data_IF_435070677572
#
_entry.id   IF_435070677572
#
_cell.length_a   1.000
_cell.length_b   1.000
_cell.length_c   1.000
_cell.angle_alpha   90.00
_cell.angle_beta   90.00
_cell.angle_gamma   90.00
#
_symmetry.space_group_name_H-M   'P 1'
#
loop_
_entity.id
_entity.type
_entity.pdbx_description
1 polymer ?
#
# COMPACT_ATOMS: atom_id res chain seq x y z
N UNK A 1 -72.78 22.46 43.88
CA UNK A 1 -71.77 22.44 44.42
C UNK A 1 -71.16 21.06 43.33
N UNK A 2 -70.90 21.07 42.26
CA UNK A 2 -70.46 19.77 41.41
C UNK A 2 -68.94 19.82 40.85
N UNK A 3 -68.00 18.92 41.31
CA UNK A 3 -66.77 19.05 41.06
C UNK A 3 -66.33 18.34 40.02
N UNK A 4 -65.86 18.73 39.18
CA UNK A 4 -64.99 18.57 37.93
C UNK A 4 -63.71 17.96 38.46
N UNK A 5 -63.52 16.65 37.66
CA UNK A 5 -62.29 16.08 37.53
C UNK A 5 -61.95 15.65 36.69
N UNK A 6 -61.23 16.59 35.97
CA UNK A 6 -60.60 15.99 34.51
C UNK A 6 -58.84 15.04 34.80
N UNK A 7 -58.71 14.15 34.74
CA UNK A 7 -57.66 13.20 34.99
C UNK A 7 -56.95 13.66 33.26
N UNK A 8 -55.98 14.58 33.84
CA UNK A 8 -54.76 14.07 32.59
C UNK A 8 -53.89 13.15 32.70
N UNK A 9 -53.17 12.51 31.84
CA UNK A 9 -52.40 11.62 31.42
C UNK A 9 -50.92 11.68 31.60
N UNK A 10 -50.49 11.08 32.16
CA UNK A 10 -48.35 10.82 31.89
C UNK A 10 -48.14 9.19 31.25
N UNK A 11 -48.15 9.28 29.98
CA UNK A 11 -47.37 8.42 29.70
C UNK A 11 -45.78 8.96 29.35
N UNK A 12 -45.22 8.20 30.21
CA UNK A 12 -43.37 8.36 30.30
C UNK A 12 -43.48 7.58 29.39
N UNK A 13 -43.26 8.45 27.95
CA UNK A 13 -42.28 7.85 26.48
C UNK A 13 -40.62 7.78 27.73
N UNK A 14 -40.25 6.65 27.68
CA UNK A 14 -38.68 6.34 28.02
C UNK A 14 -37.73 6.26 27.50
N UNK A 15 -37.59 7.45 26.53
CA UNK A 15 -36.47 7.46 25.18
C UNK A 15 -34.98 7.10 25.84
N UNK A 16 -34.97 5.89 25.63
CA UNK A 16 -33.63 5.19 25.72
C UNK A 16 -32.41 6.07 25.24
N UNK A 17 -32.26 7.07 25.37
CA UNK A 17 -30.75 7.69 25.47
C UNK A 17 -29.74 6.71 25.46
N UNK A 18 -29.22 5.93 24.82
CA UNK A 18 -28.02 4.91 24.93
C UNK A 18 -26.90 6.22 25.60
N UNK A 19 -27.05 6.10 26.66
CA UNK A 19 -25.92 6.97 27.91
C UNK A 19 -24.61 6.53 27.20
N UNK A 20 -23.70 7.42 26.49
CA UNK A 20 -22.42 6.73 26.43
C UNK A 20 -21.38 5.69 27.74
N UNK A 21 -21.52 5.24 27.81
CA UNK A 21 -21.06 4.27 29.18
C UNK A 21 -19.67 3.83 28.44
N UNK A 22 -18.77 4.90 29.54
CA UNK A 22 -17.25 4.84 29.69
C UNK A 22 -16.76 3.72 30.55
N UNK A 23 -16.14 2.74 29.90
CA UNK A 23 -15.71 1.69 31.07
C UNK A 23 -14.25 1.64 31.07
N UNK A 24 -13.04 2.02 32.21
CA UNK A 24 -11.71 1.61 32.34
C UNK A 24 -11.05 0.48 32.95
N UNK A 25 -10.53 -0.21 32.17
CA UNK A 25 -10.50 -1.82 32.26
C UNK A 25 -9.45 -1.29 34.03
N UNK A 26 -9.10 -2.04 34.98
CA UNK A 26 -8.43 -2.28 35.94
C UNK A 26 -6.69 -1.89 35.39
N UNK A 27 -5.83 -1.36 36.45
CA UNK A 27 -4.23 -0.90 35.95
C UNK A 27 -4.04 -2.51 35.73
N UNK A 28 -3.87 -3.30 35.31
CA UNK A 28 -2.78 -4.36 35.33
C UNK A 28 -1.30 -4.26 34.93
N UNK A 29 -0.83 -5.44 34.67
CA UNK A 29 0.30 -6.08 33.81
C UNK A 29 0.69 -4.82 32.28
N UNK A 30 -0.49 -5.10 31.56
CA UNK A 30 -0.40 -4.29 30.52
C UNK A 30 -1.07 -3.18 30.42
N UNK A 31 -0.84 -2.70 31.79
CA UNK A 31 -1.78 -1.20 31.64
C UNK A 31 -2.90 -1.04 31.95
N UNK A 32 -4.00 0.14 31.25
CA UNK A 32 -4.92 0.16 31.48
C UNK A 32 -5.50 -1.23 30.13
N UNK A 33 -5.81 -2.20 30.20
CA UNK A 33 -5.94 -3.00 29.30
C UNK A 33 -7.11 -4.03 29.56
N UNK A 34 -8.47 -4.72 28.84
CA UNK A 34 -8.71 -5.67 29.04
C UNK A 34 -8.33 -6.65 28.27
N UNK A 35 -7.57 -8.01 29.21
CA UNK A 35 -7.73 -8.97 28.42
C UNK A 35 -8.94 -9.94 28.07
N UNK A 36 -8.91 -10.42 26.75
CA UNK A 36 -9.93 -11.09 26.76
C UNK A 36 -9.47 -12.66 26.22
N UNK A 37 -10.03 -14.14 26.59
CA UNK A 37 -9.16 -15.15 26.83
C UNK A 37 -10.30 -16.10 25.35
N UNK A 38 -11.78 -15.44 25.23
CA UNK A 38 -12.66 -15.37 24.81
C UNK A 38 -13.79 -14.84 24.28
N UNK A 39 -14.71 -15.18 23.58
CA UNK A 39 -15.58 -14.24 23.30
C UNK A 39 -16.89 -13.52 24.44
N UNK A 40 -16.71 -14.28 25.55
CA UNK A 40 -17.66 -13.88 26.86
C UNK A 40 -16.89 -12.93 27.43
N UNK A 41 -16.07 -12.77 27.50
CA UNK A 41 -14.86 -12.04 28.03
C UNK A 41 -15.37 -10.62 27.23
N UNK A 42 -15.47 -10.53 26.13
CA UNK A 42 -15.79 -9.41 25.49
C UNK A 42 -17.40 -9.10 24.99
N UNK A 43 -18.32 -10.11 25.36
CA UNK A 43 -19.44 -9.80 25.82
C UNK A 43 -19.52 -9.46 26.82
N UNK A 44 -19.08 -9.29 27.82
CA UNK A 44 -19.13 -8.74 29.01
C UNK A 44 -19.32 -7.08 29.22
N UNK A 45 -17.66 -7.10 28.33
CA UNK A 45 -17.48 -5.23 28.06
C UNK A 45 -18.80 -5.12 27.08
N UNK A 46 -19.24 -5.61 26.19
CA UNK A 46 -20.27 -4.86 25.18
C UNK A 46 -21.60 -4.75 25.64
N UNK A 47 -21.75 -5.60 26.79
CA UNK A 47 -23.03 -5.65 27.59
C UNK A 47 -23.27 -4.07 28.29
N UNK A 48 -21.91 -3.47 28.82
CA UNK A 48 -22.14 -2.30 29.11
C UNK A 48 -21.47 -0.99 28.91
N UNK A 49 -20.86 -1.15 28.15
CA UNK A 49 -19.67 -0.12 27.85
C UNK A 49 -20.07 0.26 25.92
N UNK A 50 -20.27 1.30 25.88
CA UNK A 50 -19.92 2.08 24.83
C UNK A 50 -18.67 2.85 24.26
N UNK A 51 -18.07 2.96 25.08
CA UNK A 51 -17.08 3.60 24.88
C UNK A 51 -15.21 2.77 26.02
N UNK A 52 -14.19 2.26 25.46
CA UNK A 52 -13.56 1.86 26.14
C UNK A 52 -12.19 2.92 26.65
N UNK A 53 -11.92 2.86 27.67
CA UNK A 53 -11.07 4.07 27.77
C UNK A 53 -9.99 2.83 28.65
N UNK A 54 -9.07 2.48 27.08
CA UNK A 54 -7.91 1.86 27.27
C UNK A 54 -7.85 0.97 26.29
N UNK A 55 -6.89 -0.07 26.27
CA UNK A 55 -6.81 -0.92 25.24
C UNK A 55 -7.84 -2.24 25.50
N UNK A 56 -7.97 -2.90 24.32
CA UNK A 56 -8.94 -4.76 24.37
C UNK A 56 -7.60 -5.17 23.37
N UNK A 57 -7.37 -6.30 24.50
CA UNK A 57 -6.46 -7.33 23.53
C UNK A 57 -6.52 -8.67 23.94
N UNK A 58 -6.64 -9.35 22.77
CA UNK A 58 -6.72 -10.81 22.95
C UNK A 58 -5.49 -11.63 23.17
N UNK A 59 -5.80 -12.32 24.41
CA UNK A 59 -5.34 -13.48 24.89
C UNK A 59 -4.45 -14.46 23.66
N UNK A 60 -3.05 -15.04 24.11
CA UNK A 60 -2.41 -15.94 22.81
C UNK A 60 -3.09 -16.99 22.87
N UNK A 61 -4.17 -17.40 23.61
CA UNK A 61 -4.71 -18.23 23.48
C UNK A 61 -6.18 -18.00 22.94
N UNK A 62 -6.51 -17.05 22.74
CA UNK A 62 -7.63 -17.20 22.02
C UNK A 62 -8.12 -17.68 20.94
N UNK A 63 -9.34 -17.93 20.45
CA UNK A 63 -9.51 -18.92 19.79
C UNK A 63 -11.12 -18.52 18.91
N UNK A 64 -11.35 -18.89 17.55
CA UNK A 64 -12.40 -18.40 16.92
C UNK A 64 -12.48 -16.82 16.42
N UNK A 65 -13.90 -16.22 15.84
CA UNK A 65 -14.05 -15.00 15.68
C UNK A 65 -13.93 -13.85 16.87
N UNK A 66 -13.14 -12.68 16.59
CA UNK A 66 -13.81 -11.54 17.56
C UNK A 66 -14.37 -10.88 17.13
N UNK A 67 -15.23 -10.73 18.06
CA UNK A 67 -16.89 -9.71 17.67
C UNK A 67 -16.62 -8.40 18.80
N UNK A 68 -16.75 -7.51 18.51
CA UNK A 68 -16.54 -6.34 19.72
C UNK A 68 -17.73 -5.46 18.94
N UNK A 69 -19.19 -5.78 19.20
CA UNK A 69 -20.55 -5.09 19.13
C UNK A 69 -20.51 -3.66 19.66
N UNK A 70 -21.36 -2.70 19.78
CA UNK A 70 -21.51 -1.79 20.67
C UNK A 70 -20.77 -0.44 20.74
N UNK A 71 -19.45 -1.23 20.60
CA UNK A 71 -17.84 -0.19 21.24
C UNK A 71 -18.07 1.00 19.84
N UNK A 72 -18.12 2.04 20.20
CA UNK A 72 -17.77 3.10 19.27
C UNK A 72 -16.26 3.81 19.42
N UNK A 73 -16.00 3.86 20.67
CA UNK A 73 -14.70 4.21 20.61
C UNK A 73 -13.67 3.95 21.37
N UNK A 74 -12.66 3.51 21.16
CA UNK A 74 -11.10 2.47 22.21
C UNK A 74 -10.58 3.87 22.40
N UNK A 75 -10.12 4.11 23.39
CA UNK A 75 -9.16 5.38 23.45
C UNK A 75 -7.91 5.02 23.28
N UNK A 76 -7.57 3.65 23.27
CA UNK A 76 -5.58 3.07 22.93
C UNK A 76 -5.69 2.14 21.96
N UNK A 77 -5.70 1.36 21.75
CA UNK A 77 -4.98 -0.15 20.71
C UNK A 77 -6.57 -0.87 20.89
N UNK A 78 -6.60 -1.91 20.20
CA UNK A 78 -7.16 -3.67 20.03
C UNK A 78 -5.79 -4.22 19.32
N UNK A 79 -5.08 -4.88 20.00
CA UNK A 79 -4.24 -5.58 19.84
C UNK A 79 -4.46 -7.19 20.00
N UNK A 80 -3.39 -7.64 20.22
CA UNK A 80 -3.56 -9.08 21.64
C UNK A 80 -2.04 -8.95 22.15
N UNK A 81 -1.89 -9.38 23.19
CA UNK A 81 -1.42 -10.07 24.23
C UNK A 81 0.14 -10.69 23.97
N UNK A 82 0.96 -10.01 23.83
CA UNK A 82 2.17 -10.45 23.43
C UNK A 82 2.88 -11.75 24.28
N UNK A 83 2.62 -12.74 24.39
CA UNK A 83 3.82 -13.97 25.10
C UNK A 83 4.88 -14.05 25.05
N UNK A 84 5.62 -14.12 26.08
CA UNK A 84 7.03 -14.41 26.32
C UNK A 84 7.45 -15.62 25.60
N UNK A 85 6.82 -16.60 25.63
CA UNK A 85 6.84 -17.72 24.59
C UNK A 85 6.59 -17.15 22.59
N UNK A 86 7.63 -17.07 22.34
CA UNK A 86 7.99 -16.51 21.31
C UNK A 86 7.08 -17.98 20.27
N UNK A 87 6.12 -17.44 19.15
CA UNK A 87 5.32 -17.76 18.61
C UNK A 87 4.03 -18.29 18.59
N UNK A 88 3.78 -18.05 19.98
CA UNK A 88 2.28 -18.00 20.45
C UNK A 88 1.47 -17.16 19.91
N UNK A 89 0.83 -17.06 18.89
CA UNK A 89 -0.55 -15.99 18.47
C UNK A 89 -1.76 -16.76 18.60
N UNK A 90 -2.93 -15.66 18.99
CA UNK A 90 -4.03 -16.56 18.90
C UNK A 90 -4.66 -16.82 17.40
N UNK A 91 -5.55 -17.96 17.88
CA UNK A 91 -6.34 -18.49 16.52
C UNK A 91 -6.96 -18.02 15.82
N UNK A 92 -7.40 -16.71 15.77
CA UNK A 92 -8.32 -15.84 15.71
C UNK A 92 -8.67 -15.98 13.94
N UNK A 93 -9.77 -16.21 13.65
CA UNK A 93 -10.40 -16.33 11.99
C UNK A 93 -10.67 -15.30 11.63
N UNK A 94 -11.33 -14.26 12.61
CA UNK A 94 -12.07 -13.17 11.95
C UNK A 94 -11.99 -12.09 13.05
N UNK A 95 -11.79 -11.19 13.11
CA UNK A 95 -12.37 -9.65 13.48
C UNK A 95 -12.82 -8.57 13.16
N UNK A 96 -14.40 -8.53 13.68
CA UNK A 96 -15.37 -8.08 13.25
C UNK A 96 -16.02 -6.49 14.33
N UNK A 97 -15.33 -5.31 14.30
CA UNK A 97 -15.54 -4.56 14.89
C UNK A 97 -17.10 -3.70 14.45
N UNK A 98 -18.32 -3.78 14.03
CA UNK A 98 -19.44 -3.19 13.38
C UNK A 98 -19.87 -2.04 13.73
N UNK A 99 -19.52 -1.65 14.96
CA UNK A 99 -19.93 0.14 15.84
C UNK A 99 -18.31 0.77 15.98
N UNK A 100 -17.19 0.19 15.64
CA UNK A 100 -16.29 1.23 15.80
C UNK A 100 -16.06 2.35 15.22
N UNK A 101 -16.06 3.14 15.90
CA UNK A 101 -16.01 4.62 15.18
C UNK A 101 -14.86 5.49 14.91
N UNK A 102 -14.00 5.55 16.29
CA UNK A 102 -12.63 5.95 16.82
C UNK A 102 -12.09 5.05 17.77
N UNK A 103 -10.15 4.56 17.02
CA UNK A 103 -9.53 3.66 17.69
C UNK A 103 -8.50 4.87 18.36
N UNK A 104 -8.18 5.24 19.12
CA UNK A 104 -6.93 6.00 19.43
C UNK A 104 -5.64 6.18 19.58
N UNK A 105 -5.49 4.35 19.91
CA UNK A 105 -4.24 3.63 19.19
C UNK A 105 -3.91 3.14 18.22
N UNK A 106 -3.62 1.84 18.03
CA UNK A 106 -3.25 1.09 17.10
C UNK A 106 -4.80 -0.24 16.76
N UNK A 107 -4.59 -0.82 15.30
CA UNK A 107 -5.36 -1.58 15.68
C UNK A 107 -4.31 -2.47 15.54
N UNK A 108 -3.64 -3.56 15.86
CA UNK A 108 -2.72 -4.37 15.83
C UNK A 108 -2.73 -5.55 15.61
N UNK A 109 -3.09 -6.19 14.17
CA UNK A 109 -4.07 -7.37 13.73
C UNK A 109 -2.87 -8.41 13.10
N UNK A 110 -1.22 -7.88 12.92
CA UNK A 110 -0.24 -8.55 12.30
C UNK A 110 0.03 -9.42 13.23
N UNK A 111 0.57 -10.92 13.28
CA UNK A 111 1.01 -12.23 13.16
C UNK A 111 -0.22 -13.00 13.65
N UNK A 112 -1.01 -12.82 12.68
CA UNK A 112 -2.63 -13.82 13.30
C UNK A 112 -2.60 -15.00 11.92
N UNK A 113 -2.14 -16.02 12.22
CA UNK A 113 -1.67 -16.74 10.58
C UNK A 113 -2.79 -17.27 10.03
N UNK A 114 -3.93 -17.44 10.37
CA UNK A 114 -4.81 -17.89 10.14
C UNK A 114 -6.28 -16.97 9.96
N UNK A 115 -5.77 -15.93 10.37
CA UNK A 115 -7.11 -14.64 9.85
C UNK A 115 -7.37 -14.47 8.43
N UNK A 116 -8.57 -14.65 8.29
CA UNK A 116 -9.37 -14.47 7.09
C UNK A 116 -10.17 -13.43 6.80
N UNK A 117 -10.96 -12.27 7.68
CA UNK A 117 -11.44 -11.38 7.38
C UNK A 117 -11.20 -10.20 8.97
N UNK A 118 -10.99 -9.30 8.09
CA UNK A 118 -11.27 -8.18 9.18
C UNK A 118 -12.07 -7.08 8.59
N UNK A 119 -12.92 -6.98 9.78
CA UNK A 119 -14.21 -5.60 9.41
C UNK A 119 -14.79 -5.13 10.45
N UNK A 120 -14.66 -3.48 9.80
CA UNK A 120 -14.41 -2.33 10.77
C UNK A 120 -15.11 -0.99 9.65
N UNK A 121 -16.31 -1.75 9.26
CA UNK A 121 -17.04 -1.17 8.74
C UNK A 121 -17.35 0.97 9.14
N UNK A 122 -17.42 1.32 10.07
CA UNK A 122 -17.75 2.79 11.11
C UNK A 122 -16.50 3.24 11.13
N UNK A 123 -15.43 2.30 11.14
CA UNK A 123 -14.44 3.18 11.89
C UNK A 123 -13.66 4.22 11.10
N UNK A 124 -13.73 5.37 11.73
CA UNK A 124 -13.42 6.49 10.55
C UNK A 124 -11.66 6.84 10.97
N UNK A 125 -11.31 6.55 12.04
CA UNK A 125 -10.09 7.19 12.54
C UNK A 125 -9.10 6.05 13.76
N UNK A 126 -7.92 5.95 13.05
CA UNK A 126 -6.74 5.11 13.88
C UNK A 126 -5.80 6.11 14.25
N UNK A 127 -5.58 6.61 15.17
CA UNK A 127 -4.48 7.67 15.79
C UNK A 127 -3.38 7.21 15.65
N UNK A 128 -2.45 6.15 15.52
CA UNK A 128 -1.85 5.78 15.45
C UNK A 128 -1.36 4.80 13.59
N UNK A 129 -1.58 3.85 14.47
CA UNK A 129 -1.16 2.22 13.10
C UNK A 129 -2.15 1.19 12.58
N UNK A 130 -3.03 1.37 11.88
CA UNK A 130 -3.68 0.00 11.38
C UNK A 130 -2.86 -0.85 10.77
N UNK A 131 -2.46 -2.35 11.60
CA UNK A 131 -1.28 -3.07 11.21
C UNK A 131 -2.30 -4.46 10.82
N UNK A 132 -2.43 -4.68 9.75
CA UNK A 132 -3.57 -6.07 9.19
C UNK A 132 -2.40 -6.77 8.57
N UNK A 133 -2.28 -8.44 9.06
CA UNK A 133 -1.55 -9.29 8.24
C UNK A 133 -1.97 -10.97 8.26
N UNK A 134 -1.73 -11.49 6.81
CA UNK A 134 -2.76 -12.97 6.30
C UNK A 134 -4.12 -12.48 6.31
N UNK A 135 -4.88 -11.78 6.47
CA UNK A 135 -6.37 -11.35 5.66
C UNK A 135 -6.14 -11.10 4.08
N UNK A 136 -7.71 -12.01 4.16
CA UNK A 136 -7.89 -11.92 2.81
C UNK A 136 -8.90 -10.79 2.23
N UNK A 137 -9.95 -10.31 3.39
CA UNK A 137 -10.94 -9.78 3.32
C UNK A 137 -10.47 -8.73 4.37
N UNK A 138 -10.27 -7.32 3.85
CA UNK A 138 -10.41 -5.94 4.59
C UNK A 138 -11.28 -5.33 4.18
N UNK A 139 -12.19 -4.87 5.31
CA UNK A 139 -13.23 -3.91 5.17
C UNK A 139 -13.13 -2.90 6.07
N UNK A 140 -12.85 -1.52 5.87
CA UNK A 140 -12.20 -0.39 6.22
C UNK A 140 -13.02 0.50 5.40
N UNK A 141 -13.68 0.55 4.90
CA UNK A 141 -14.57 1.71 3.65
C UNK A 141 -14.77 2.81 4.43
N UNK A 142 -15.13 3.15 5.87
CA UNK A 142 -14.94 4.24 6.25
C UNK A 142 -13.78 4.97 7.04
N UNK A 143 -12.37 4.72 7.10
CA UNK A 143 -11.46 4.79 7.55
C UNK A 143 -10.93 6.42 6.71
N UNK A 144 -10.63 7.15 6.96
CA UNK A 144 -10.53 8.77 6.85
C UNK A 144 -8.75 9.06 6.79
N UNK A 145 -8.72 8.41 8.45
CA UNK A 145 -7.35 9.01 8.45
C UNK A 145 -6.60 7.65 9.39
N UNK A 146 -5.53 7.77 9.10
CA UNK A 146 -4.51 6.91 9.95
C UNK A 146 -2.99 7.39 9.95
N UNK A 147 -1.89 7.33 11.26
CA UNK A 147 -0.58 8.05 10.85
C UNK A 147 0.18 6.81 9.98
N UNK A 148 -0.12 5.64 10.08
CA UNK A 148 -0.42 4.22 9.77
C UNK A 148 -0.85 3.47 8.92
N UNK A 149 -1.09 3.03 7.78
CA UNK A 149 -1.71 1.82 7.29
C UNK A 149 -0.87 0.49 6.67
N UNK A 150 -0.69 -0.17 7.23
CA UNK A 150 -0.43 -1.85 6.71
C UNK A 150 -1.03 -2.81 6.23
N UNK A 151 -1.11 -3.58 5.23
CA UNK A 151 -2.21 -4.36 4.94
C UNK A 151 -0.93 -5.29 4.09
N UNK A 152 -1.01 -6.70 4.70
CA UNK A 152 0.16 -7.64 3.85
C UNK A 152 -0.61 -9.33 4.50
N UNK A 153 -0.38 -9.82 2.82
CA UNK A 153 -0.77 -11.37 3.15
C UNK A 153 -1.06 -11.50 1.39
N UNK A 154 -2.12 -11.98 1.64
CA UNK A 154 -3.00 -12.78 0.79
C UNK A 154 -4.41 -12.50 0.49
N UNK A 155 -4.44 -11.09 0.55
CA UNK A 155 -5.45 -9.86 -0.18
C UNK A 155 -6.22 -10.09 -0.91
N UNK A 156 -7.34 -10.35 -1.48
CA UNK A 156 -8.24 -11.04 -2.20
C UNK A 156 -9.20 -9.38 -2.14
N UNK A 157 -9.41 -8.88 -1.16
CA UNK A 157 -10.43 -7.81 -1.53
C UNK A 157 -10.20 -6.93 -0.11
N UNK A 158 -9.65 -5.45 -0.47
CA UNK A 158 -9.12 -4.24 0.44
C UNK A 158 -10.40 -3.11 0.16
N UNK A 159 -11.22 -2.89 1.47
CA UNK A 159 -12.17 -1.78 0.47
C UNK A 159 -11.43 -0.41 1.81
N UNK A 160 -10.96 0.86 1.36
CA UNK A 160 -10.48 1.96 1.74
C UNK A 160 -11.39 3.29 1.04
N UNK A 161 -12.66 3.04 0.89
CA UNK A 161 -13.36 3.97 0.17
C UNK A 161 -13.16 5.43 0.41
N UNK A 162 -12.94 5.85 1.79
CA UNK A 162 -13.25 6.75 2.71
C UNK A 162 -11.88 7.39 2.90
N UNK A 163 -10.66 6.98 2.85
CA UNK A 163 -9.20 7.34 3.10
C UNK A 163 -8.97 8.41 2.39
N UNK A 164 -8.49 9.32 3.15
CA UNK A 164 -8.36 10.66 2.38
C UNK A 164 -6.50 10.75 2.86
N UNK A 165 -6.09 10.07 4.45
CA UNK A 165 -5.12 10.67 4.33
C UNK A 165 -4.43 9.54 5.15
N UNK A 166 -2.99 9.20 4.70
CA UNK A 166 -1.91 8.18 5.98
C UNK A 166 -0.87 9.39 5.85
N UNK A 167 -0.45 9.71 7.06
CA UNK A 167 0.11 10.88 7.51
C UNK A 167 2.05 10.21 6.77
N UNK A 168 2.63 8.99 7.53
CA UNK A 168 3.55 8.24 7.86
C UNK A 168 3.89 8.07 6.64
N UNK A 169 3.58 6.66 6.50
CA UNK A 169 2.97 5.64 5.69
C UNK A 169 2.35 4.71 5.41
N UNK A 170 1.99 4.42 4.11
CA UNK A 170 1.05 2.99 3.82
C UNK A 170 1.73 2.22 2.93
N UNK A 171 1.64 0.78 3.34
CA UNK A 171 2.35 -0.54 2.64
C UNK A 171 0.76 -1.33 2.61
N UNK A 172 0.87 -1.48 1.31
CA UNK A 172 0.02 -2.77 1.07
C UNK A 172 1.22 -3.97 0.57
N UNK A 173 1.06 -4.66 0.65
CA UNK A 173 1.51 -5.86 0.16
C UNK A 173 1.29 -7.53 0.13
N UNK A 174 0.68 -7.60 -1.45
CA UNK A 174 0.22 -9.13 -1.92
C UNK A 174 1.01 -9.48 -2.92
N UNK A 175 2.04 -10.52 -2.37
CA UNK A 175 3.06 -10.67 -2.66
C UNK A 175 3.56 -12.01 -2.44
N UNK A 176 4.60 -12.66 -2.79
CA UNK A 176 5.24 -14.19 -2.04
C UNK A 176 5.85 -13.19 -0.69
N UNK A 177 7.03 -12.35 -0.68
CA UNK A 177 7.65 -12.28 -0.06
C UNK A 177 6.33 -11.85 1.56
N UNK A 178 5.42 -10.94 1.33
CA UNK A 178 4.39 -10.36 1.88
C UNK A 178 3.95 -11.43 3.06
N UNK A 179 3.84 -13.22 2.75
CA UNK A 179 3.53 -14.23 3.35
C UNK A 179 4.17 -15.34 2.52
N UNK A 180 5.00 -15.57 2.64
CA UNK A 180 5.92 -17.30 2.01
C UNK A 180 5.03 -18.07 2.51
N UNK A 181 4.37 -17.96 3.44
CA UNK A 181 3.31 -19.55 3.60
C UNK A 181 2.63 -19.40 2.74
N UNK A 182 1.45 -18.81 2.50
CA UNK A 182 0.53 -18.26 1.42
C UNK A 182 0.90 -17.65 0.48
N UNK A 183 1.13 -17.31 -0.57
CA UNK A 183 1.32 -16.81 -1.18
C UNK A 183 0.31 -16.24 -2.30
N UNK A 184 0.49 -15.01 -2.65
CA UNK A 184 -1.32 -14.81 -3.31
C UNK A 184 -1.30 -15.48 -4.63
N UNK A 185 -2.61 -15.71 -4.71
CA UNK A 185 -2.74 -16.44 -5.86
C UNK A 185 -3.72 -15.76 -7.09
N UNK A 186 -4.29 -14.65 -6.83
CA UNK A 186 -5.11 -13.71 -7.23
C UNK A 186 -4.40 -12.23 -7.50
N UNK A 187 -4.98 -11.64 -8.48
CA UNK A 187 -4.35 -10.19 -8.35
C UNK A 187 -5.30 -8.92 -7.60
N UNK A 188 -4.80 -8.44 -6.90
CA UNK A 188 -5.92 -7.38 -5.85
C UNK A 188 -6.38 -6.34 -6.93
N UNK A 189 -7.29 -5.64 -7.26
CA UNK A 189 -7.67 -5.02 -7.13
C UNK A 189 -7.77 -3.88 -6.27
N UNK A 190 -6.93 -2.68 -6.64
CA UNK A 190 -6.96 -1.51 -5.01
C UNK A 190 -7.19 -0.48 -6.28
N UNK A 191 -8.14 -0.08 -5.10
CA UNK A 191 -9.13 1.89 -5.63
C UNK A 191 -9.17 2.48 -4.21
N UNK A 192 -8.36 3.57 -4.47
CA UNK A 192 -8.61 4.40 -2.94
C UNK A 192 -8.96 5.67 -3.97
N UNK A 193 -10.10 5.75 -3.75
CA UNK A 193 -11.10 7.13 -4.39
C UNK A 193 -10.72 8.28 -4.10
N UNK A 194 -11.01 8.22 -2.61
CA UNK A 194 -10.67 9.49 -1.98
C UNK A 194 -9.35 9.73 -1.10
N UNK A 195 -8.11 8.72 -1.28
CA UNK A 195 -6.67 9.20 -1.10
C UNK A 195 -6.22 10.64 -1.47
N UNK A 196 -5.69 11.83 -0.71
CA UNK A 196 -5.20 12.92 -1.28
C UNK A 196 -3.82 13.06 -0.68
N UNK A 197 -3.34 12.57 0.20
CA UNK A 197 -2.00 13.04 1.34
C UNK A 197 -1.52 11.53 1.56
N UNK A 198 -0.48 11.00 1.28
CA UNK A 198 0.49 9.76 1.93
C UNK A 198 1.77 10.69 2.07
N UNK A 199 2.37 10.01 3.37
CA UNK A 199 3.32 10.43 3.94
C UNK A 199 4.59 9.19 2.61
N UNK A 200 4.42 8.04 2.82
CA UNK A 200 5.56 7.67 1.75
C UNK A 200 4.09 6.34 1.24
N UNK A 201 4.53 6.00 0.32
CA UNK A 201 3.34 5.04 -0.56
C UNK A 201 3.78 3.52 -0.90
N UNK A 202 3.81 2.92 -0.35
CA UNK A 202 4.51 1.83 -0.66
C UNK A 202 3.53 -0.07 -1.57
N UNK A 203 3.45 -0.03 -2.50
CA UNK A 203 2.44 -0.97 -3.22
C UNK A 203 3.19 -2.04 -3.81
N UNK A 204 3.32 -3.16 -2.95
CA UNK A 204 3.96 -4.46 -3.42
C UNK A 204 3.12 -5.67 -3.61
N UNK A 205 2.73 -6.17 -5.10
CA UNK A 205 1.89 -7.35 -4.93
C UNK A 205 1.41 -7.68 -6.21
N UNK A 206 0.84 -8.71 -6.65
CA UNK A 206 -0.30 -8.77 -7.73
C UNK A 206 -1.14 -7.86 -7.68
N UNK A 207 -1.15 -6.91 -8.99
CA UNK A 207 -2.45 -6.28 -9.16
C UNK A 207 -3.03 -6.71 -10.08
N UNK A 208 -4.62 -6.12 -10.28
CA UNK A 208 -5.11 -6.49 -11.80
C UNK A 208 -5.65 -4.95 -11.93
N UNK A 209 -5.18 -3.88 -11.49
CA UNK A 209 -5.44 -2.18 -11.45
C UNK A 209 -4.92 -1.39 -10.29
N UNK A 210 -5.10 -0.52 -10.30
CA UNK A 210 -4.65 0.42 -9.42
C UNK A 210 -4.95 2.02 -9.95
N UNK A 211 -5.91 2.36 -8.75
CA UNK A 211 -6.65 3.57 -9.16
C UNK A 211 -6.52 4.82 -7.65
N UNK A 212 -5.92 5.88 -8.13
CA UNK A 212 -5.71 6.62 -7.00
C UNK A 212 -5.91 8.23 -7.80
N UNK A 213 -7.11 8.46 -8.20
CA UNK A 213 -7.46 9.64 -9.52
C UNK A 213 -7.21 11.43 -8.60
N UNK A 214 -7.32 10.85 -6.92
CA UNK A 214 -7.41 12.28 -5.80
C UNK A 214 -5.55 12.40 -5.29
N UNK A 215 -5.12 11.77 -5.64
CA UNK A 215 -3.47 11.57 -4.91
C UNK A 215 -2.47 12.53 -5.40
N UNK A 216 -2.46 13.86 -4.39
CA UNK A 216 -2.43 15.17 -4.61
C UNK A 216 -1.16 15.34 -4.27
N UNK A 217 -0.53 14.67 -2.92
CA UNK A 217 0.63 15.05 -2.46
C UNK A 217 1.52 13.55 -1.35
N UNK A 218 2.84 13.43 -2.10
CA UNK A 218 3.50 12.34 -1.21
C UNK A 218 4.36 13.43 -0.06
N UNK A 219 3.94 13.50 1.44
CA UNK A 219 4.46 14.68 1.81
C UNK A 219 5.42 13.82 3.62
N UNK A 220 5.68 12.67 3.50
CA UNK A 220 6.22 12.37 4.32
C UNK A 220 8.32 12.68 4.37
N UNK A 221 8.28 12.75 5.60
CA UNK A 221 9.64 13.27 5.98
C UNK A 221 10.47 12.29 7.02
N UNK A 222 11.43 11.82 6.72
CA UNK A 222 11.77 10.41 7.33
C UNK A 222 13.39 10.10 6.37
N UNK A 223 13.68 8.90 7.01
CA UNK A 223 15.19 8.05 6.30
C UNK A 223 14.17 7.12 5.76
N UNK A 224 12.85 7.27 5.05
CA UNK A 224 12.13 6.11 4.53
C UNK A 224 12.81 6.47 3.03
N UNK A 225 13.32 5.49 2.25
CA UNK A 225 14.45 5.85 0.73
C UNK A 225 13.26 6.16 -0.64
N UNK A 226 12.06 5.62 -0.22
CA UNK A 226 11.17 5.38 -1.33
C UNK A 226 10.26 6.78 -0.80
N UNK A 227 9.62 7.87 -1.93
CA UNK A 227 8.41 8.68 -1.77
C UNK A 227 7.16 7.17 -2.06
N UNK A 228 7.19 7.27 -3.42
CA UNK A 228 6.41 6.25 -4.08
C UNK A 228 7.54 5.65 -4.35
N UNK A 229 7.03 3.71 -3.64
CA UNK A 229 7.12 2.61 -4.40
C UNK A 229 6.02 1.60 -4.67
N UNK A 230 5.90 1.75 -6.23
CA UNK A 230 5.30 0.59 -7.14
C UNK A 230 5.89 -0.40 -7.14
N UNK A 231 5.67 -1.82 -6.89
CA UNK A 231 6.13 -2.74 -7.30
C UNK A 231 5.61 -4.32 -7.94
N UNK A 232 5.13 -4.27 -9.39
CA UNK A 232 3.80 -5.13 -9.87
C UNK A 232 4.70 -6.13 -10.49
N UNK A 233 4.30 -7.48 -10.05
CA UNK A 233 4.69 -8.67 -10.57
C UNK A 233 3.68 -9.80 -10.82
N UNK A 234 3.43 -10.60 -11.38
CA UNK A 234 2.57 -11.80 -11.23
C UNK A 234 1.09 -11.69 -11.92
N UNK A 235 0.86 -10.31 -11.91
CA UNK A 235 -0.33 -9.85 -12.24
C UNK A 235 -0.42 -9.59 -13.96
N UNK A 236 -1.54 -9.11 -14.80
CA UNK A 236 -1.57 -8.33 -15.44
C UNK A 236 -1.05 -7.25 -15.56
N UNK A 237 -0.20 -6.33 -16.50
CA UNK A 237 0.04 -5.10 -17.09
C UNK A 237 -0.93 -3.94 -16.50
N UNK A 238 -0.69 -3.00 -15.64
CA UNK A 238 -1.49 -2.40 -14.86
C UNK A 238 -0.62 -1.05 -15.75
N UNK A 239 -2.31 0.41 -15.42
CA UNK A 239 -1.61 1.43 -16.07
C UNK A 239 -1.43 2.18 -14.40
N UNK A 240 -0.29 3.19 -14.11
CA UNK A 240 0.17 3.87 -13.28
C UNK A 240 -0.09 5.64 -13.50
N UNK A 241 -1.58 5.89 -12.95
CA UNK A 241 -2.08 7.08 -12.94
C UNK A 241 -1.80 7.67 -11.72
N UNK A 242 -1.52 8.78 -11.71
CA UNK A 242 -1.41 9.86 -10.98
C UNK A 242 -2.04 11.33 -11.31
N UNK A 243 -3.21 11.43 -11.87
CA UNK A 243 -3.61 12.72 -12.46
C UNK A 243 -3.54 13.97 -11.62
N UNK A 244 -3.67 14.04 -10.02
CA UNK A 244 -4.30 15.41 -9.71
C UNK A 244 -2.09 15.07 -9.13
N UNK A 245 -1.31 14.24 -8.70
CA UNK A 245 -0.55 14.22 -8.39
C UNK A 245 0.93 15.77 -8.23
N UNK A 246 0.91 16.11 -7.57
CA UNK A 246 1.61 17.74 -7.93
C UNK A 246 2.99 17.80 -7.40
N UNK A 247 3.55 16.80 -6.00
CA UNK A 247 4.13 17.32 -5.23
C UNK A 247 4.98 15.53 -4.44
N UNK A 248 6.03 15.80 -4.53
CA UNK A 248 6.96 14.54 -3.90
C UNK A 248 7.98 15.47 -3.13
N UNK A 249 7.89 15.08 -1.63
CA UNK A 249 8.54 15.88 -0.96
C UNK A 249 9.94 15.35 -0.59
N UNK A 250 9.66 14.20 -0.66
CA UNK A 250 11.43 13.25 -0.47
C UNK A 250 11.55 11.71 -1.00
N UNK A 251 12.70 11.64 -1.00
CA UNK A 251 12.45 10.21 -1.17
C UNK A 251 13.02 9.78 -2.69
N UNK A 252 12.61 8.58 -3.38
CA UNK A 252 12.51 8.08 -4.59
C UNK A 252 11.16 7.62 -4.88
N UNK A 253 10.86 8.18 -6.59
CA UNK A 253 9.75 7.96 -7.51
C UNK A 253 10.48 6.09 -7.71
N UNK A 254 10.21 5.30 -7.55
CA UNK A 254 10.35 3.58 -8.34
C UNK A 254 9.31 2.63 -8.54
N UNK A 255 9.34 2.83 -9.80
CA UNK A 255 7.94 1.56 -10.36
C UNK A 255 8.30 0.86 -10.95
N UNK A 256 8.51 -0.60 -10.54
CA UNK A 256 8.80 -2.08 -10.94
C UNK A 256 7.99 -3.19 -11.74
N UNK A 257 8.05 -3.47 -12.47
CA UNK A 257 6.92 -4.62 -13.57
C UNK A 257 6.39 -4.81 -14.55
N UNK A 258 5.41 -5.68 -14.14
CA UNK A 258 4.42 -5.36 -15.78
C UNK A 258 3.56 -4.03 -15.59
N UNK A 259 3.88 -3.43 -16.29
CA UNK A 259 3.55 -1.46 -16.15
C UNK A 259 2.89 -1.59 -17.68
N UNK A 260 1.67 -1.33 -17.97
CA UNK A 260 1.36 -0.86 -19.30
C UNK A 260 0.99 0.84 -19.57
N UNK A 261 1.08 1.55 -18.71
CA UNK A 261 1.50 3.09 -18.81
C UNK A 261 1.81 3.52 -17.65
N UNK A 262 2.26 4.83 -17.78
CA UNK A 262 2.71 5.70 -16.84
C UNK A 262 2.36 7.37 -16.92
N UNK A 263 1.53 7.83 -15.66
CA UNK A 263 0.64 9.29 -16.10
C UNK A 263 0.84 9.88 -14.85
N UNK A 264 1.47 11.27 -15.16
CA UNK A 264 1.55 11.94 -14.41
C UNK A 264 1.82 13.39 -14.60
N UNK A 265 0.44 13.88 -15.07
CA UNK A 265 0.03 15.03 -15.95
C UNK A 265 0.83 16.21 -15.13
N UNK A 266 0.29 16.42 -14.13
CA UNK A 266 0.36 17.90 -12.91
C UNK A 266 1.94 17.90 -12.27
N UNK A 267 2.70 17.07 -13.01
CA UNK A 267 4.43 17.08 -12.19
C UNK A 267 4.90 17.64 -13.37
N UNK A 268 5.57 19.38 -13.17
CA UNK A 268 6.15 19.67 -13.91
C UNK A 268 7.91 19.88 -13.85
N UNK A 269 7.66 19.83 -12.27
CA UNK A 269 9.53 19.69 -11.46
C UNK A 269 9.43 18.40 -10.95
N UNK A 270 10.22 17.17 -11.03
CA UNK A 270 10.44 16.26 -10.40
C UNK A 270 11.30 16.28 -9.48
N UNK A 271 11.91 16.68 -8.34
CA UNK A 271 12.89 16.60 -7.34
C UNK A 271 13.54 15.73 -6.84
N UNK A 272 12.96 14.31 -7.28
CA UNK A 272 12.70 13.15 -6.69
C UNK A 272 13.32 12.10 -7.70
N UNK A 273 14.26 11.00 -7.30
CA UNK A 273 14.48 10.57 -8.33
C UNK A 273 13.68 9.27 -9.20
N UNK A 274 13.61 9.79 -10.37
CA UNK A 274 12.69 8.39 -11.09
C UNK A 274 13.57 7.32 -11.75
N UNK A 275 13.07 5.91 -10.87
CA UNK A 275 13.66 4.96 -11.46
C UNK A 275 12.21 4.00 -11.79
N UNK A 276 12.26 3.63 -13.30
CA UNK A 276 11.48 2.83 -13.79
C UNK A 276 12.24 1.59 -14.32
N UNK A 277 11.58 0.37 -13.96
CA UNK A 277 11.71 -0.52 -14.11
C UNK A 277 10.93 -1.70 -14.80
N UNK A 278 10.69 -1.92 -16.17
CA UNK A 278 9.34 -2.10 -16.65
C UNK A 278 9.71 -3.41 -17.25
N UNK A 279 9.15 -4.88 -17.04
CA UNK A 279 8.98 -6.50 -17.71
C UNK A 279 8.45 -6.30 -18.65
N UNK A 280 7.36 -5.65 -19.36
CA UNK A 280 6.69 -5.84 -20.43
C UNK A 280 7.04 -4.54 -21.05
N UNK A 281 7.00 -4.31 -22.53
CA UNK A 281 7.23 -3.33 -23.47
C UNK A 281 6.05 -2.44 -23.20
N UNK A 282 7.18 -0.83 -22.50
CA UNK A 282 6.61 -0.14 -22.08
C UNK A 282 6.78 0.91 -22.92
N UNK A 283 5.96 2.21 -23.31
CA UNK A 283 5.97 3.36 -23.70
C UNK A 283 6.45 4.55 -22.78
N UNK A 284 7.23 4.99 -22.49
CA UNK A 284 7.45 6.53 -21.56
C UNK A 284 6.72 7.80 -22.29
N UNK A 285 6.60 8.62 -22.28
CA UNK A 285 5.76 9.56 -22.32
C UNK A 285 5.15 10.54 -21.05
N UNK A 286 6.38 11.16 -20.70
CA UNK A 286 5.99 11.92 -19.81
C UNK A 286 6.63 13.91 -19.61
N UNK A 287 5.50 14.44 -18.83
CA UNK A 287 5.65 16.06 -19.22
C UNK A 287 6.38 16.44 -18.49
N UNK A 288 7.44 16.46 -18.06
CA UNK A 288 7.93 16.90 -17.07
C UNK A 288 9.16 18.12 -17.95
N UNK A 289 9.40 19.44 -16.98
CA UNK A 289 10.19 20.51 -17.74
C UNK A 289 11.25 20.02 -17.09
N UNK A 290 11.43 19.73 -16.04
CA UNK A 290 12.44 19.54 -14.86
C UNK A 290 12.96 18.49 -14.58
N UNK A 291 13.42 17.98 -14.20
CA UNK A 291 13.80 16.59 -13.65
C UNK A 291 15.17 16.15 -13.05
N UNK A 292 15.41 15.54 -11.78
CA UNK A 292 17.00 15.20 -11.18
C UNK A 292 17.42 13.96 -11.68
N UNK A 293 17.13 13.56 -11.78
CA UNK A 293 17.50 12.10 -12.11
C UNK A 293 16.37 11.46 -12.86
N UNK A 294 16.67 10.63 -14.16
CA UNK A 294 15.87 9.90 -14.59
C UNK A 294 16.44 8.44 -15.45
N UNK A 295 16.01 7.24 -14.25
CA UNK A 295 16.80 5.95 -14.51
C UNK A 295 15.74 5.06 -15.38
N UNK A 296 15.96 4.40 -16.36
CA UNK A 296 14.53 3.66 -17.24
C UNK A 296 15.19 2.43 -17.68
N UNK A 297 14.45 1.41 -17.35
CA UNK A 297 15.61 -0.07 -17.71
C UNK A 297 14.36 -1.06 -18.12
N UNK A 298 14.87 -1.80 -18.46
CA UNK A 298 14.07 -3.10 -18.92
C UNK A 298 13.51 -2.98 -19.96
N UNK A 299 12.35 -3.76 -20.90
CA UNK A 299 11.62 -3.03 -21.92
C UNK A 299 10.95 -1.94 -22.00
N UNK A 300 11.72 -1.28 -22.26
CA UNK A 300 11.46 0.10 -22.86
C UNK A 300 11.09 0.23 -24.24
N UNK A 301 9.78 0.62 -25.15
CA UNK A 301 9.81 0.24 -26.49
C UNK A 301 9.74 2.22 -26.91
N UNK A 302 9.40 3.08 -26.58
CA UNK A 302 9.87 4.39 -26.68
C UNK A 302 9.83 4.85 -25.40
N UNK A 303 10.38 6.52 -25.61
CA UNK A 303 10.90 6.98 -24.48
C UNK A 303 10.79 8.56 -25.46
N UNK A 304 9.55 9.79 -24.80
CA UNK A 304 9.48 11.06 -25.02
C UNK A 304 9.40 12.09 -23.33
N UNK A 305 10.53 12.77 -23.47
CA UNK A 305 9.85 14.15 -22.70
C UNK A 305 9.52 15.18 -23.28
N UNK A 306 8.41 15.42 -23.78
CA UNK A 306 8.32 16.53 -24.83
C UNK A 306 8.50 18.30 -24.59
N UNK A 307 8.63 18.11 -23.44
CA UNK A 307 8.54 19.50 -22.27
C UNK A 307 10.49 19.39 -21.79
N UNK A 308 10.75 18.54 -21.85
CA UNK A 308 12.02 18.83 -20.64
C UNK A 308 13.10 19.48 -21.51
N UNK A 309 13.21 20.69 -20.29
CA UNK A 309 14.63 21.79 -20.44
C UNK A 309 15.40 21.88 -19.34
N UNK A 310 15.70 20.55 -18.38
CA UNK A 310 16.79 20.52 -17.58
C UNK A 310 16.41 19.09 -17.52
N UNK A 311 17.96 18.36 -16.81
CA UNK A 311 17.77 17.30 -16.20
C UNK A 311 19.46 17.34 -15.76
N UNK A 312 19.39 16.38 -14.28
CA UNK A 312 20.94 16.32 -14.07
C UNK A 312 21.24 15.32 -14.24
N UNK A 313 20.73 14.26 -14.42
CA UNK A 313 20.75 12.72 -14.86
C UNK A 313 20.30 11.83 -15.80
N UNK A 314 20.40 11.57 -16.86
CA UNK A 314 19.35 10.39 -17.40
C UNK A 314 20.12 9.45 -18.43
N UNK A 315 19.27 8.53 -18.02
CA UNK A 315 19.87 6.65 -18.17
C UNK A 315 18.86 5.83 -18.32
N UNK A 316 18.96 4.91 -19.78
CA UNK A 316 18.25 4.44 -20.35
C UNK A 316 18.80 3.29 -20.70
N UNK A 317 18.19 1.82 -19.76
CA UNK A 317 19.34 0.54 -20.14
C UNK A 317 18.22 -0.45 -21.10
N UNK A 318 17.80 -0.17 -21.96
CA UNK A 318 16.93 -1.47 -22.41
C UNK A 318 17.09 -2.57 -23.18
N UNK A 319 16.36 -3.44 -22.61
CA UNK A 319 16.55 -5.15 -23.55
C UNK A 319 15.88 -5.25 -24.35
N UNK A 320 14.80 -3.82 -25.49
CA UNK A 320 14.48 -3.89 -26.55
C UNK A 320 15.40 -2.82 -27.66
N UNK A 321 15.27 -2.93 -28.81
CA UNK A 321 15.80 -2.51 -29.94
C UNK A 321 15.12 -0.48 -29.55
N UNK A 322 15.95 0.59 -29.38
CA UNK A 322 16.11 2.04 -29.57
C UNK A 322 17.06 2.61 -29.95
N UNK A 323 16.34 3.90 -30.65
CA UNK A 323 17.41 4.58 -31.44
C UNK A 323 17.93 5.30 -30.29
N UNK A 324 18.91 4.82 -29.38
CA UNK A 324 19.74 4.92 -28.63
C UNK A 324 20.35 6.68 -29.24
N UNK A 325 21.43 6.82 -30.41
CA UNK A 325 21.85 7.67 -30.38
C UNK A 325 20.88 9.20 -31.17
N UNK A 326 19.72 8.86 -31.32
CA UNK A 326 18.43 10.14 -31.61
C UNK A 326 17.78 10.13 -30.11
N UNK A 327 17.88 9.37 -29.22
CA UNK A 327 17.34 10.00 -28.47
C UNK A 327 18.35 10.90 -27.32
N UNK A 328 19.63 10.40 -27.97
CA UNK A 328 20.75 11.15 -26.65
C UNK A 328 21.10 12.48 -27.08
N UNK A 329 20.75 12.24 -28.83
CA UNK A 329 20.74 14.13 -29.17
C UNK A 329 19.51 14.74 -28.79
N UNK A 330 18.02 13.95 -28.94
CA UNK A 330 17.38 15.06 -28.54
C UNK A 330 17.22 15.00 -27.27
N UNK A 331 17.67 14.55 -26.15
CA UNK A 331 17.79 15.02 -24.76
C UNK A 331 19.28 16.34 -24.77
N UNK A 332 20.18 15.84 -25.14
CA UNK A 332 21.20 17.07 -25.32
C UNK A 332 20.94 18.42 -25.59
N UNK A 333 20.35 18.26 -26.61
CA UNK A 333 19.60 19.49 -27.26
C UNK A 333 18.50 20.05 -26.50
N UNK A 334 17.85 19.03 -25.76
CA UNK A 334 16.60 20.00 -25.31
C UNK A 334 16.91 20.63 -24.01
N UNK A 335 17.92 20.14 -23.11
CA UNK A 335 18.57 20.56 -21.84
C UNK A 335 19.60 21.23 -21.80
N UNK A 336 20.36 21.24 -22.72
CA UNK A 336 22.15 21.33 -22.96
C UNK A 336 23.00 21.04 -21.60
N UNK A 337 22.26 19.50 -21.52
CA UNK A 337 23.14 18.95 -20.68
C UNK A 337 24.27 18.38 -21.20
N UNK A 338 25.32 17.98 -20.51
CA UNK A 338 27.04 17.45 -21.21
C UNK A 338 26.47 15.77 -21.44
N UNK A 339 27.71 15.74 -22.49
CA UNK A 339 27.13 14.26 -22.70
C UNK A 339 27.42 12.62 -21.48
N UNK A 340 28.60 13.28 -20.66
CA UNK A 340 28.26 12.23 -19.36
C UNK A 340 27.53 12.13 -18.78
N UNK A 341 26.45 12.45 -18.31
CA UNK A 341 25.06 12.95 -17.74
C UNK A 341 24.04 12.25 -18.28
N UNK A 342 23.92 11.83 -19.58
CA UNK A 342 22.55 11.33 -20.85
C UNK A 342 23.37 10.23 -21.39
N UNK A 343 22.74 8.97 -20.83
CA UNK A 343 23.37 7.51 -21.27
C UNK A 343 22.01 6.85 -21.92
N UNK A 344 22.07 6.21 -23.08
CA UNK A 344 21.33 4.86 -23.45
C UNK A 344 21.80 3.96 -24.04
N UNK A 345 21.41 2.67 -23.52
CA UNK A 345 22.28 1.52 -23.99
C UNK A 345 21.10 0.71 -24.28
N UNK A 346 20.84 0.21 -25.90
CA UNK A 346 19.94 -0.91 -26.11
C UNK A 346 20.82 -2.27 -26.36
N UNK A 347 20.37 -3.27 -25.60
CA UNK A 347 21.19 -4.58 -26.10
C UNK A 347 21.00 -5.22 -27.31
N UNK A 348 20.26 -4.79 -28.26
CA UNK A 348 19.97 -4.75 -29.42
C UNK A 348 20.12 -3.99 -30.89
N UNK A 349 20.16 -2.95 -30.19
CA UNK A 349 20.90 -1.61 -31.22
C UNK A 349 22.21 -2.49 -31.80
N UNK A 350 22.19 -3.27 -33.10
CA UNK A 350 23.08 -4.11 -34.15
C UNK A 350 23.33 -2.31 -34.84
N UNK A 351 24.09 -1.62 -34.61
CA UNK A 351 24.92 -0.47 -34.81
C UNK A 351 24.54 -0.53 -36.55
N UNK A 352 23.49 0.46 -36.52
CA UNK A 352 23.60 0.84 -37.92
C UNK A 352 24.41 1.70 -38.96
N UNK A 353 25.71 0.64 -38.44
CA UNK A 353 26.99 1.37 -39.41
C UNK A 353 26.37 0.35 -40.79
N UNK A 354 26.53 1.00 -41.41
CA UNK A 354 25.98 1.45 -42.83
C UNK A 354 27.59 0.91 -43.44
N UNK A 355 27.34 -0.54 -43.62
CA UNK A 355 28.76 -1.28 -44.25
C UNK A 355 28.07 -2.47 -44.97
N UNK A 356 27.91 -2.43 -46.55
CA UNK A 356 27.59 -2.75 -47.49
C UNK A 356 29.18 -3.42 -47.68
N UNK A 357 29.53 -4.65 -46.91
CA UNK A 357 30.56 -5.36 -47.70
C UNK A 357 30.48 -6.53 -47.00
N UNK A 358 30.34 -7.50 -47.41
CA UNK A 358 29.69 -9.30 -47.51
C UNK A 358 31.13 -9.78 -47.29
N UNK A 359 30.91 -10.68 -46.52
CA UNK A 359 32.04 -11.58 -45.91
C UNK A 359 31.13 -12.45 -44.86
N UNK A 360 30.68 -13.96 -45.85
CA UNK A 360 30.30 -14.81 -44.63
C UNK A 360 31.72 -15.46 -44.16
N UNK A 361 31.26 -15.40 -42.67
CA UNK A 361 32.10 -16.24 -41.67
C UNK A 361 31.21 -16.88 -40.99
N UNK A 362 31.38 -18.51 -41.39
CA UNK A 362 30.43 -19.45 -40.32
C UNK A 362 31.22 -19.47 -38.94
N UNK A 363 30.60 -19.81 -37.74
CA UNK A 363 30.88 -20.29 -36.67
C UNK A 363 30.54 -21.48 -36.27
N UNK A 364 31.92 -22.55 -36.14
CA UNK A 364 31.28 -24.06 -36.34
C UNK A 364 31.56 -24.00 -34.59
N UNK A 365 30.34 -24.24 -33.68
CA UNK A 365 30.09 -25.24 -32.57
C UNK A 365 31.30 -26.18 -32.04
N UNK A 366 32.36 -26.34 -31.38
CA UNK A 366 32.88 -27.36 -30.95
C UNK A 366 32.26 -27.70 -29.56
N UNK A 367 31.44 -28.72 -29.53
CA UNK A 367 31.33 -28.68 -28.05
C UNK A 367 31.97 -30.00 -27.43
N UNK A 368 32.77 -29.72 -26.60
CA UNK A 368 33.90 -30.58 -25.90
C UNK A 368 33.01 -31.28 -24.28
N UNK A 369 32.70 -32.67 -24.50
CA UNK A 369 32.03 -33.19 -23.24
C UNK A 369 33.33 -33.87 -22.80
N UNK A 370 32.95 -33.77 -21.72
CA UNK A 370 34.55 -34.40 -20.47
C UNK A 370 33.66 -35.29 -19.47
N UNK A 371 33.86 -36.95 -20.45
CA UNK A 371 33.52 -37.88 -19.20
C UNK A 371 34.74 -37.89 -18.09
N UNK A 372 33.71 -38.23 -16.70
CA UNK A 372 35.26 -38.41 -15.54
C UNK A 372 34.84 -39.73 -15.30
N UNK A 373 35.95 -40.34 -15.72
CA UNK A 373 36.24 -41.71 -14.89
C UNK A 373 36.38 -42.19 -13.86
N UNK A 374 35.74 -42.84 -12.90
CA UNK A 374 36.22 -43.48 -11.55
C UNK A 374 37.45 -44.22 -11.57
N UNK A 375 38.54 -44.11 -10.59
CA UNK A 375 39.04 -45.14 -9.86
C UNK A 375 38.93 -44.69 -8.57
#
# INVERSE_FOLDING_TARGET
MSYWSVWMLLLAVVVSTAMAQICTPERGYEGYTYVVYDQSDVDEITAQCTTVNGSIAMAYNYTGGFHLPNIRNVTRSIDWVQSRHFGSFPNTTSVDLPDLEFLGGSLGLNNLPILQKVTAPKLETVGWSADIGYAREVDLRSLVESEYLQVRGNVSTLRLDSLRQVRQRMLICNRDECDPEKPPHDALDLSLPSLNDVGHLYLKGRFSSLDTPKLANITGAGLDYYGIQVLTAGGPAIDLSFPELKYIRSGSLSLEGNIASISMPNISKLTVWLTVKAYDGLDVDLPFQEADTIVLSGNISSVQFPNLRSVDTFQVNTITSLDCESLEETIMTATNASDYRITCKAENSSSRLGLNVGTTIAFASAIVVVFGLAM
#
